data_IF_273459504580
#
_entry.id   IF_273459504580
#
_cell.length_a   1.000
_cell.length_b   1.000
_cell.length_c   1.000
_cell.angle_alpha   90.00
_cell.angle_beta   90.00
_cell.angle_gamma   90.00
#
_symmetry.space_group_name_H-M   'P 1'
#
loop_
_entity.id
_entity.type
_entity.pdbx_description
1 polymer ?
#
# COMPACT_ATOMS: atom_id res chain seq x y z
N UNK A 1 5.18 16.56 15.72
CA UNK A 1 4.68 17.72 14.61
C UNK A 1 3.97 17.16 13.54
N UNK A 2 3.79 18.16 12.72
CA UNK A 2 2.88 17.47 11.37
C UNK A 2 3.51 16.51 10.82
N UNK A 3 3.19 15.33 9.94
CA UNK A 3 4.02 14.42 9.30
C UNK A 3 3.99 15.06 8.04
N UNK A 4 5.05 15.63 7.65
CA UNK A 4 5.10 15.87 6.04
C UNK A 4 5.64 14.86 5.22
N UNK A 5 6.30 13.84 5.27
CA UNK A 5 6.92 12.80 4.79
C UNK A 5 6.14 11.67 4.57
N UNK A 6 6.42 10.69 2.82
CA UNK A 6 5.48 9.68 2.53
C UNK A 6 6.56 8.94 1.79
N UNK A 7 6.47 7.73 2.00
CA UNK A 7 7.10 6.72 1.41
C UNK A 7 6.06 5.70 0.62
N UNK A 8 6.23 5.77 -0.50
CA UNK A 8 5.56 4.74 -1.69
C UNK A 8 6.61 3.80 -1.84
N UNK A 9 6.33 2.50 -1.77
CA UNK A 9 6.74 1.40 -2.33
C UNK A 9 6.21 0.81 -3.46
N UNK A 10 7.28 0.93 -4.52
CA UNK A 10 6.93 0.78 -6.13
C UNK A 10 7.64 0.02 -6.53
N UNK A 11 8.43 -0.94 -6.39
CA UNK A 11 9.68 -1.65 -6.88
C UNK A 11 9.08 -3.16 -6.83
N UNK A 12 7.80 -3.86 -6.32
CA UNK A 12 7.45 -5.07 -6.78
C UNK A 12 7.23 -4.79 -8.60
N UNK A 13 7.26 -6.20 -8.93
CA UNK A 13 7.18 -6.79 -10.50
C UNK A 13 6.00 -7.01 -10.86
N UNK A 14 4.97 -6.79 -10.27
CA UNK A 14 3.36 -7.23 -10.36
C UNK A 14 3.29 -8.70 -11.53
N UNK A 15 3.82 -9.59 -11.57
CA UNK A 15 4.04 -10.65 -11.89
C UNK A 15 2.65 -11.56 -12.39
N UNK A 16 1.56 -11.50 -11.17
CA UNK A 16 0.46 -11.97 -11.27
C UNK A 16 -0.48 -10.87 -12.27
N UNK A 17 -0.16 -9.79 -12.92
CA UNK A 17 -1.10 -9.09 -13.27
C UNK A 17 -0.13 -8.85 -15.17
N UNK A 18 0.46 -9.88 -15.57
CA UNK A 18 0.50 -10.49 -16.51
C UNK A 18 -0.60 -10.69 -17.71
N UNK A 19 -0.53 -10.25 -19.04
CA UNK A 19 0.91 -9.55 -19.43
C UNK A 19 0.58 -7.72 -19.58
N UNK A 20 -0.09 -7.44 -18.54
CA UNK A 20 0.04 -5.76 -18.40
C UNK A 20 1.14 -5.52 -18.03
N UNK A 21 2.00 -5.72 -16.92
CA UNK A 21 3.15 -5.46 -16.42
C UNK A 21 4.37 -5.85 -17.30
N UNK A 22 4.33 -6.70 -18.32
CA UNK A 22 5.33 -6.62 -19.07
C UNK A 22 5.40 -5.29 -19.82
N UNK A 23 4.51 -4.57 -19.83
CA UNK A 23 4.48 -3.33 -20.41
C UNK A 23 4.57 -1.94 -19.86
N UNK A 24 3.80 -2.15 -18.71
CA UNK A 24 3.63 -1.07 -17.90
C UNK A 24 4.00 -1.26 -16.65
N UNK A 25 4.12 -0.49 -15.47
CA UNK A 25 4.68 -0.65 -13.87
C UNK A 25 2.84 -1.13 -13.21
N UNK A 26 2.93 -1.65 -12.80
CA UNK A 26 1.47 -1.93 -12.09
C UNK A 26 0.57 -1.04 -11.38
N UNK A 27 1.65 -0.21 -10.93
CA UNK A 27 1.45 1.17 -10.01
C UNK A 27 0.71 2.27 -11.39
N UNK A 28 1.04 2.14 -12.41
CA UNK A 28 0.29 2.89 -13.22
C UNK A 28 -1.30 2.30 -14.32
N UNK A 29 -1.33 0.94 -13.75
CA UNK A 29 -2.74 0.84 -14.50
C UNK A 29 -3.80 1.63 -13.61
N UNK A 30 -4.74 1.86 -14.83
CA UNK A 30 -6.08 2.58 -14.77
C UNK A 30 -6.45 2.42 -13.42
N UNK A 31 -7.31 2.84 -12.69
CA UNK A 31 -8.59 2.89 -11.79
C UNK A 31 -9.21 4.19 -11.67
N UNK A 32 -10.35 3.90 -12.49
CA UNK A 32 -11.10 5.03 -13.43
C UNK A 32 -10.33 5.99 -14.34
N UNK A 33 -10.23 7.32 -14.15
CA UNK A 33 -9.43 8.24 -15.05
C UNK A 33 -7.49 8.43 -14.78
N UNK A 34 -7.54 7.78 -13.62
CA UNK A 34 -6.25 7.76 -12.88
C UNK A 34 -5.29 6.75 -13.00
N UNK A 35 -4.40 6.43 -12.84
CA UNK A 35 -3.44 5.37 -12.38
C UNK A 35 -3.77 5.28 -11.21
N UNK A 36 -3.65 4.13 -10.79
CA UNK A 36 -3.54 3.44 -9.12
C UNK A 36 -2.80 4.44 -8.16
N UNK A 37 -1.56 4.32 -8.87
CA UNK A 37 -0.27 5.54 -7.81
C UNK A 37 -0.85 6.89 -7.16
N UNK A 38 -1.56 7.08 -8.54
CA UNK A 38 -2.25 8.90 -8.52
C UNK A 38 -3.13 8.87 -7.17
N UNK A 39 -4.02 7.67 -7.15
CA UNK A 39 -4.75 7.78 -6.06
C UNK A 39 -4.41 7.57 -4.58
N UNK A 40 -2.97 7.13 -4.45
CA UNK A 40 -2.11 7.19 -3.32
C UNK A 40 -1.70 8.47 -3.02
N UNK A 41 -1.05 9.04 -3.94
CA UNK A 41 -0.69 10.27 -4.12
C UNK A 41 -1.16 11.78 -3.25
N UNK A 42 -2.62 11.29 -3.80
CA UNK A 42 -3.66 11.94 -3.94
C UNK A 42 -4.52 12.18 -2.30
N UNK A 43 -4.25 10.86 -1.83
CA UNK A 43 -4.57 10.52 -0.71
C UNK A 43 -3.15 10.94 0.82
N UNK A 44 -2.05 11.34 0.20
CA UNK A 44 -0.75 11.23 0.78
C UNK A 44 -1.24 13.13 0.66
N UNK A 45 -1.28 13.52 -0.65
CA UNK A 45 -1.29 15.40 -0.15
C UNK A 45 -2.38 16.14 0.41
N UNK A 46 -3.47 15.47 0.01
CA UNK A 46 -5.08 15.77 1.16
C UNK A 46 -4.61 15.30 2.66
N UNK A 47 -4.06 14.63 2.68
CA UNK A 47 -3.18 14.26 4.15
C UNK A 47 -2.30 15.51 4.59
N UNK A 48 -2.03 16.25 4.17
CA UNK A 48 -0.87 17.20 4.35
C UNK A 48 0.60 16.81 3.70
N UNK A 49 1.03 15.62 3.42
CA UNK A 49 2.14 15.08 3.23
C UNK A 49 2.73 15.86 1.71
N UNK A 50 3.81 16.86 1.93
CA UNK A 50 4.55 17.67 0.85
C UNK A 50 5.49 16.32 0.08
N UNK A 51 6.49 15.73 0.93
CA UNK A 51 7.34 15.51 0.31
C UNK A 51 6.79 13.82 0.21
N UNK A 52 7.10 13.85 -0.76
CA UNK A 52 7.15 11.52 -1.05
C UNK A 52 8.29 10.83 -1.99
N UNK A 53 8.68 10.21 -1.12
CA UNK A 53 9.57 8.94 -1.35
C UNK A 53 8.87 7.97 -2.68
N UNK A 54 9.26 8.18 -3.71
CA UNK A 54 9.08 6.85 -4.66
C UNK A 54 10.27 5.83 -4.85
N UNK A 55 10.13 4.84 -3.93
CA UNK A 55 10.95 3.55 -4.15
C UNK A 55 10.58 2.68 -5.64
N UNK A 56 11.10 2.99 -6.54
CA UNK A 56 11.38 2.24 -7.95
C UNK A 56 12.71 0.97 -7.58
N UNK A 57 12.26 0.34 -8.76
CA UNK A 57 13.14 -0.67 -9.19
C UNK A 57 13.95 0.00 -10.29
N UNK A 58 15.32 -0.22 -10.42
CA UNK A 58 16.21 -0.13 -11.76
C UNK A 58 15.72 -0.03 -13.53
N UNK A 59 14.50 -1.27 -13.32
CA UNK A 59 13.75 -1.33 -14.76
C UNK A 59 12.78 -0.98 -15.12
N UNK A 60 11.77 0.25 -13.90
CA UNK A 60 10.76 0.83 -13.73
C UNK A 60 10.56 2.40 -14.29
N UNK A 61 11.53 2.92 -15.01
CA UNK A 61 11.64 4.03 -15.52
C UNK A 61 10.46 4.85 -15.54
N UNK A 62 9.12 4.55 -16.30
CA UNK A 62 7.94 4.90 -16.47
C UNK A 62 7.31 4.90 -15.46
N UNK A 63 7.94 5.14 -14.11
CA UNK A 63 7.19 5.78 -12.99
C UNK A 63 7.53 7.37 -13.11
N UNK A 64 9.01 7.48 -12.97
CA UNK A 64 9.22 8.77 -13.26
C UNK A 64 9.29 9.72 -14.23
N UNK A 65 9.11 8.90 -15.37
CA UNK A 65 8.60 9.33 -16.50
C UNK A 65 6.88 10.25 -16.63
N UNK A 66 6.05 9.51 -15.93
CA UNK A 66 4.48 9.75 -15.76
C UNK A 66 4.71 10.64 -14.27
N UNK A 67 5.13 10.64 -13.42
CA UNK A 67 5.01 11.22 -12.28
C UNK A 67 5.39 12.70 -12.52
N UNK A 68 6.78 12.45 -13.10
CA UNK A 68 7.45 14.07 -12.75
C UNK A 68 8.15 14.31 -11.38
N UNK A 69 8.11 15.49 -11.46
CA UNK A 69 8.49 16.23 -9.82
C UNK A 69 7.65 15.72 -8.98
N UNK A 70 6.20 15.83 -9.06
CA UNK A 70 5.18 15.85 -8.33
C UNK A 70 4.40 17.26 -8.18
N UNK A 71 4.84 18.14 -8.70
CA UNK A 71 4.25 19.48 -8.46
C UNK A 71 2.87 19.65 -9.26
N UNK A 72 2.29 18.78 -10.38
CA UNK A 72 0.81 18.59 -10.65
C UNK A 72 -0.03 18.17 -9.69
N UNK A 73 0.74 17.58 -8.61
CA UNK A 73 0.18 16.95 -7.46
C UNK A 73 -0.03 17.63 -6.44
N UNK A 74 0.82 19.02 -6.21
CA UNK A 74 0.97 19.70 -5.13
C UNK A 74 1.92 19.17 -4.16
N UNK A 75 3.08 18.27 -4.78
CA UNK A 75 4.09 17.67 -3.81
C UNK A 75 5.52 17.85 -4.44
N UNK A 76 6.63 17.18 -3.75
CA UNK A 76 7.41 17.22 -4.08
C UNK A 76 7.82 15.39 -4.13
N UNK A 77 8.64 15.18 -5.37
CA UNK A 77 8.94 13.53 -5.05
C UNK A 77 10.77 13.40 -4.96
N UNK A 78 11.03 12.60 -4.45
CA UNK A 78 12.34 11.77 -4.42
C UNK A 78 12.12 10.51 -4.79
N UNK A 79 12.51 10.04 -5.78
CA UNK A 79 13.32 8.71 -6.51
C UNK A 79 13.99 8.24 -6.25
N UNK A 80 14.06 6.57 -5.18
CA UNK A 80 14.72 6.07 -4.46
C UNK A 80 14.96 4.48 -5.11
N UNK A 81 16.14 4.00 -5.49
CA UNK A 81 16.43 2.95 -6.61
C UNK A 81 16.27 1.84 -5.09
N UNK A 82 15.47 0.75 -5.04
CA UNK A 82 15.66 -0.95 -4.20
C UNK A 82 16.40 -1.08 -5.86
N UNK A 83 17.45 -1.61 -5.15
CA UNK A 83 18.82 -2.42 -6.21
C UNK A 83 18.08 -4.10 -6.58
N UNK A 84 17.89 -4.33 -5.06
CA UNK A 84 17.49 -5.47 -5.31
C UNK A 84 16.21 -5.69 -4.49
N UNK A 85 15.32 -6.43 -5.00
CA UNK A 85 13.90 -6.75 -4.77
C UNK A 85 14.01 -8.17 -3.45
N UNK A 86 14.21 -7.49 -2.16
CA UNK A 86 14.22 -8.45 -1.25
C UNK A 86 12.96 -8.31 -0.25
N UNK A 87 11.91 -7.81 -0.51
CA UNK A 87 11.14 -7.68 -0.27
C UNK A 87 10.24 -5.93 0.43
N UNK A 88 9.24 -6.15 1.17
CA UNK A 88 8.58 -4.99 1.58
C UNK A 88 9.32 -4.12 2.44
N UNK A 89 9.83 -4.76 3.42
CA UNK A 89 10.87 -3.90 4.49
C UNK A 89 12.14 -3.36 4.05
N UNK A 90 12.88 -4.01 2.88
CA UNK A 90 13.48 -3.54 1.67
C UNK A 90 13.15 -2.27 1.08
N UNK A 91 12.49 -2.48 0.77
CA UNK A 91 11.96 -1.81 -0.07
C UNK A 91 11.77 -0.12 1.08
N UNK A 92 11.01 -0.25 1.93
CA UNK A 92 10.73 0.95 3.10
C UNK A 92 12.29 1.59 3.73
N UNK A 93 13.32 0.32 3.69
CA UNK A 93 14.61 0.66 4.27
C UNK A 93 15.22 1.72 3.04
N UNK A 94 15.19 1.34 1.80
CA UNK A 94 16.10 1.93 0.78
C UNK A 94 15.72 3.62 1.27
N UNK A 95 14.33 4.21 1.38
CA UNK A 95 14.18 5.67 1.66
C UNK A 95 14.80 6.58 3.07
N UNK A 96 15.74 5.13 4.07
CA UNK A 96 16.08 5.40 4.86
C UNK A 96 16.79 6.88 5.09
N UNK A 97 17.74 7.31 4.27
CA UNK A 97 18.95 8.39 3.91
C UNK A 97 18.42 9.87 3.23
N UNK A 98 16.99 9.16 3.42
CA UNK A 98 15.73 10.81 2.72
C UNK A 98 14.90 10.96 3.90
N UNK A 99 14.71 9.75 4.63
CA UNK A 99 13.52 10.66 5.59
C UNK A 99 13.62 11.03 7.32
N UNK A 100 13.23 11.92 7.36
CA UNK A 100 13.91 12.17 8.84
C UNK A 100 12.47 12.56 9.72
N UNK A 101 12.45 12.53 10.92
CA UNK A 101 11.14 12.12 11.36
C UNK A 101 10.17 11.27 11.36
N UNK A 102 8.82 11.45 12.11
CA UNK A 102 7.61 10.55 11.49
C UNK A 102 6.84 10.85 10.24
N UNK A 103 7.06 9.74 9.06
CA UNK A 103 6.41 9.56 8.09
C UNK A 103 5.12 8.25 7.69
N UNK A 104 4.78 8.59 6.80
CA UNK A 104 3.46 7.64 6.21
C UNK A 104 4.12 6.83 5.07
N UNK A 105 3.47 5.37 4.97
CA UNK A 105 3.88 4.71 4.07
C UNK A 105 2.46 4.26 3.25
N UNK A 106 2.14 4.38 2.43
CA UNK A 106 1.24 3.36 1.78
C UNK A 106 2.10 3.02 0.55
N UNK A 107 1.43 1.85 -0.01
CA UNK A 107 1.88 0.75 -1.15
C UNK A 107 1.04 1.04 -2.34
N UNK A 108 2.17 1.44 -3.34
CA UNK A 108 1.52 2.21 -4.35
C UNK A 108 0.74 1.47 -5.63
N UNK A 109 0.61 0.35 -5.26
CA UNK A 109 -0.84 -0.27 -5.99
C UNK A 109 -1.89 -0.49 -5.43
N UNK A 110 -2.19 0.06 -4.18
CA UNK A 110 -2.93 0.09 -3.17
C UNK A 110 -4.43 1.07 -3.75
N UNK A 111 -5.77 0.81 -3.96
CA UNK A 111 -6.89 1.69 -3.93
C UNK A 111 -7.63 1.96 -2.79
N UNK A 112 -7.90 2.79 -2.17
CA UNK A 112 -8.68 3.33 -0.58
C UNK A 112 -9.77 4.43 -1.17
N UNK A 113 -10.81 4.31 -0.99
CA UNK A 113 -11.78 4.92 -1.17
C UNK A 113 -12.80 5.53 0.82
N UNK A 114 -12.58 6.29 1.59
CA UNK A 114 -12.56 7.66 0.97
C UNK A 114 -11.03 7.87 0.87
N UNK A 115 -10.26 8.76 0.39
CA UNK A 115 -8.97 9.09 0.27
C UNK A 115 -8.59 10.02 1.89
N UNK A 116 -9.43 10.36 2.23
CA UNK A 116 -9.27 10.90 4.30
C UNK A 116 -8.58 9.61 4.63
N UNK A 117 -8.78 8.58 4.83
CA UNK A 117 -8.31 7.26 5.05
C UNK A 117 -7.09 7.55 6.19
N UNK A 118 -6.22 8.45 5.63
CA UNK A 118 -5.14 8.63 5.69
C UNK A 118 -4.45 9.82 6.59
N UNK A 119 -5.26 10.71 6.50
CA UNK A 119 -5.45 12.30 7.20
C UNK A 119 -6.05 11.33 8.49
N UNK A 120 -6.71 10.54 8.80
CA UNK A 120 -7.60 10.27 10.13
C UNK A 120 -6.88 8.94 10.54
N UNK A 121 -5.61 8.19 9.82
CA UNK A 121 -4.18 7.58 10.21
C UNK A 121 -3.94 8.16 11.37
N UNK A 122 -2.95 9.28 10.40
CA UNK A 122 -1.88 10.31 10.47
C UNK A 122 -2.53 10.79 11.92
N UNK A 123 -3.47 11.38 11.86
CA UNK A 123 -4.46 12.23 13.39
C UNK A 123 -4.41 11.67 14.09
N UNK A 124 -4.99 9.89 14.43
CA UNK A 124 -4.27 8.88 15.45
C UNK A 124 -3.72 8.86 15.77
N UNK A 125 -2.19 8.87 14.86
CA UNK A 125 -0.71 8.57 15.26
C UNK A 125 -0.61 9.40 16.09
N UNK A 126 -0.78 10.97 15.42
CA UNK A 126 -0.36 12.36 16.60
C UNK A 126 -0.89 12.19 17.71
N UNK A 127 -2.43 12.12 18.00
CA UNK A 127 -3.41 12.24 19.65
C UNK A 127 -1.76 11.09 20.28
N UNK A 128 -2.07 9.54 19.74
CA UNK A 128 -1.52 8.42 20.62
C UNK A 128 -0.01 8.77 20.55
N UNK A 129 1.07 9.00 19.19
CA UNK A 129 2.31 9.46 19.30
C UNK A 129 2.96 7.48 19.71
N UNK A 130 2.34 6.71 19.13
CA UNK A 130 3.16 5.54 19.42
C UNK A 130 4.16 5.31 18.44
N UNK A 131 5.23 4.30 18.31
CA UNK A 131 6.42 4.26 17.80
C UNK A 131 5.47 4.03 16.18
N UNK A 132 4.59 2.98 16.18
CA UNK A 132 4.16 2.46 14.80
C UNK A 132 2.36 2.76 14.93
N UNK A 133 2.44 3.18 13.38
CA UNK A 133 0.95 3.08 13.95
C UNK A 133 0.58 1.87 12.51
N UNK A 134 -0.42 0.94 12.53
CA UNK A 134 -0.93 0.14 11.33
C UNK A 134 -2.34 0.26 10.87
N UNK A 135 -2.33 0.76 9.81
CA UNK A 135 -3.83 0.93 9.06
C UNK A 135 -4.52 -0.48 8.54
N UNK A 136 -5.44 -1.21 9.26
CA UNK A 136 -6.18 -2.39 9.42
C UNK A 136 -7.31 -2.49 9.06
N UNK A 137 -8.07 -3.36 8.47
CA UNK A 137 -9.68 -3.85 8.48
C UNK A 137 -9.94 -4.98 8.70
N UNK A 138 -10.86 -5.46 8.64
CA UNK A 138 -11.76 -7.05 8.65
C UNK A 138 -11.25 -7.34 7.49
N UNK A 139 -10.48 -8.82 7.52
CA UNK A 139 -10.28 -9.07 5.97
C UNK A 139 -11.06 -10.56 5.71
N UNK A 140 -11.61 -10.87 4.65
CA UNK A 140 -12.16 -12.59 4.71
C UNK A 140 -10.96 -13.35 3.92
N UNK A 141 -10.18 -12.76 3.37
CA UNK A 141 -8.70 -13.94 3.10
C UNK A 141 -7.34 -13.11 4.10
N UNK A 142 -7.29 -14.26 4.97
CA UNK A 142 -6.36 -13.82 5.80
C UNK A 142 -4.84 -14.13 5.48
N UNK A 143 -5.23 -15.12 4.13
CA UNK A 143 -3.82 -15.21 3.70
C UNK A 143 -3.22 -14.71 2.99
N UNK A 144 -3.60 -13.59 2.30
CA UNK A 144 -3.35 -12.41 1.83
C UNK A 144 -2.13 -10.98 2.81
N UNK A 145 -2.71 -11.11 4.26
CA UNK A 145 -2.56 -9.78 4.56
C UNK A 145 -1.12 -10.46 5.61
N UNK A 146 -0.78 -9.18 6.43
CA UNK A 146 0.22 -9.43 7.64
C UNK A 146 -1.42 -9.25 8.85
N UNK A 147 -1.82 -10.09 9.50
CA UNK A 147 -2.62 -9.92 10.41
C UNK A 147 -1.93 -9.61 11.91
N UNK A 148 -2.88 -8.91 12.26
CA UNK A 148 -2.50 -8.76 13.82
C UNK A 148 -3.19 -8.94 15.27
N UNK A 149 -2.88 -9.72 16.00
CA UNK A 149 -3.10 -9.87 16.97
C UNK A 149 -3.48 -8.49 18.47
N UNK A 150 -4.82 -7.98 18.37
CA UNK A 150 -5.22 -7.02 19.20
C UNK A 150 -5.28 -7.42 20.70
N UNK A 151 -4.05 -5.89 21.19
CA UNK A 151 -5.06 -5.93 22.60
C UNK A 151 -5.16 -4.34 22.86
N UNK A 152 -6.42 -4.62 22.95
CA UNK A 152 -6.96 -2.96 23.24
C UNK A 152 -7.03 -1.90 21.87
N UNK A 153 -6.35 -0.87 22.14
CA UNK A 153 -5.79 -0.15 20.73
C UNK A 153 -4.45 -0.71 20.65
N UNK A 154 -3.75 -1.55 20.98
CA UNK A 154 -2.60 -1.90 20.61
C UNK A 154 -1.97 -3.38 19.92
N UNK A 155 -1.09 -3.29 19.41
CA UNK A 155 -1.42 -4.50 18.34
C UNK A 155 -0.17 -5.33 19.31
N UNK A 156 -0.59 -6.20 19.88
CA UNK A 156 0.45 -7.60 20.93
C UNK A 156 1.11 -8.37 19.91
N UNK A 157 0.72 -8.49 18.68
CA UNK A 157 1.59 -9.71 17.51
C UNK A 157 1.35 -9.26 16.40
N UNK A 158 2.09 -9.65 15.56
CA UNK A 158 1.36 -9.58 14.13
C UNK A 158 1.95 -10.70 12.99
N UNK A 159 1.44 -11.58 12.45
CA UNK A 159 2.09 -12.85 11.45
C UNK A 159 1.72 -12.23 10.13
N UNK A 160 2.56 -12.45 9.24
CA UNK A 160 2.83 -12.46 7.72
C UNK A 160 1.73 -13.61 7.08
N UNK A 161 0.94 -13.16 6.55
CA UNK A 161 0.23 -14.23 5.86
C UNK A 161 -0.51 -15.37 6.12
N UNK A 162 -0.69 -15.58 7.44
CA UNK A 162 -1.04 -16.69 7.97
C UNK A 162 -1.81 -18.26 7.30
N UNK A 163 -1.49 -19.10 7.82
CA UNK A 163 -2.71 -19.96 7.24
C UNK A 163 -4.10 -19.52 8.19
N UNK A 164 -5.11 -20.16 7.60
CA UNK A 164 -6.36 -19.90 8.49
C UNK A 164 -6.57 -20.41 9.70
N UNK A 165 -6.03 -21.17 9.97
CA UNK A 165 -6.15 -22.13 11.32
C UNK A 165 -5.42 -21.33 12.30
N UNK A 166 -3.60 -20.31 11.78
CA UNK A 166 -3.07 -20.15 12.71
C UNK A 166 -3.05 -18.13 12.69
N UNK A 167 -4.07 -18.00 11.67
CA UNK A 167 -4.27 -16.47 12.38
C UNK A 167 -4.92 -16.40 13.19
N UNK A 168 -4.48 -15.04 14.08
CA UNK A 168 -4.72 -14.56 15.12
C UNK A 168 -6.09 -13.94 15.69
N UNK A 169 -6.16 -13.39 14.36
CA UNK A 169 -7.57 -12.63 14.01
C UNK A 169 -8.31 -12.57 12.68
N UNK A 170 -9.19 -10.98 12.34
CA UNK A 170 -9.11 -10.99 10.75
C UNK A 170 -8.92 -9.62 10.71
N UNK A 171 -8.22 -9.30 11.65
CA UNK A 171 -7.92 -7.64 10.97
C UNK A 171 -6.75 -8.06 10.52
N UNK A 172 -6.40 -7.78 9.35
CA UNK A 172 -5.60 -7.56 8.27
C UNK A 172 -4.63 -6.35 8.26
N UNK A 173 -3.75 -5.87 7.68
CA UNK A 173 -3.09 -4.88 7.45
C UNK A 173 -3.21 -4.50 6.03
N UNK A 174 -3.53 -3.29 6.04
CA UNK A 174 -3.92 -2.99 4.48
C UNK A 174 -3.09 -1.83 3.11
N UNK A 175 -1.30 -2.31 4.01
CA UNK A 175 -0.67 -1.27 3.40
C UNK A 175 -0.55 0.11 3.69
N UNK A 176 -1.35 0.61 4.90
CA UNK A 176 -1.02 2.18 5.03
C UNK A 176 -0.32 2.33 6.66
N UNK A 177 0.71 2.45 6.33
CA UNK A 177 1.21 2.77 8.58
C UNK A 177 1.54 4.50 8.33
N UNK A 178 1.71 4.46 9.40
CA UNK A 178 2.81 5.84 9.86
C UNK A 178 4.05 5.42 11.00
N UNK A 179 5.44 5.64 10.92
CA UNK A 179 6.35 5.02 11.48
C UNK A 179 6.87 6.28 12.19
N UNK A 180 7.61 6.09 13.39
CA UNK A 180 8.79 7.15 13.66
C UNK A 180 10.43 6.33 13.11
N UNK A 181 10.91 6.61 12.73
CA UNK A 181 12.85 6.48 12.24
C UNK A 181 13.09 5.41 12.58
N UNK A 182 12.50 5.12 14.30
CA UNK A 182 12.76 3.42 14.94
C UNK A 182 12.61 2.40 13.92
N UNK A 183 11.84 2.41 13.40
CA UNK A 183 11.61 1.10 12.40
C UNK A 183 12.47 1.02 11.43
N UNK A 184 13.41 1.66 10.66
CA UNK A 184 14.22 1.48 10.28
C UNK A 184 16.03 0.28 10.73
N UNK A 185 15.80 0.89 12.29
CA UNK A 185 16.44 -0.36 12.90
C UNK A 185 15.91 -1.24 13.04
N UNK A 186 14.65 -1.70 13.60
CA UNK A 186 14.18 -2.84 13.32
C UNK A 186 13.90 -3.83 12.02
N UNK A 187 13.98 -3.18 11.00
CA UNK A 187 14.35 -3.67 9.82
C UNK A 187 15.55 -3.88 9.49
N UNK A 188 16.61 -2.97 9.79
CA UNK A 188 17.90 -3.50 9.63
C UNK A 188 18.36 -5.20 10.31
N UNK A 189 17.33 -5.56 11.44
CA UNK A 189 18.09 -6.60 12.27
C UNK A 189 16.50 -7.66 12.08
N UNK A 190 15.81 -7.43 10.97
CA UNK A 190 15.43 -8.30 10.30
C UNK A 190 15.54 -9.46 9.74
N UNK A 191 14.87 -10.80 9.65
CA UNK A 191 15.83 -11.66 8.71
C UNK A 191 14.47 -12.03 7.74
N UNK A 192 15.02 -12.61 6.63
CA UNK A 192 14.47 -13.22 5.90
C UNK A 192 13.03 -14.29 6.18
N UNK A 193 12.17 -13.73 6.16
CA UNK A 193 10.70 -14.41 6.58
C UNK A 193 9.77 -14.86 5.40
N UNK A 194 8.77 -15.20 5.20
CA UNK A 194 7.70 -15.32 4.07
C UNK A 194 8.62 -15.59 2.68
N UNK A 195 8.69 -16.58 2.10
CA UNK A 195 9.20 -16.75 0.92
C UNK A 195 10.22 -16.30 0.86
N UNK A 196 11.18 -15.59 1.78
CA UNK A 196 12.55 -15.74 1.87
C UNK A 196 12.65 -14.07 1.57
N UNK A 197 12.01 -13.35 1.64
CA UNK A 197 11.65 -12.01 1.40
C UNK A 197 11.67 -11.42 2.95
N UNK A 198 11.99 -9.99 3.22
CA UNK A 198 12.37 -9.28 4.25
C UNK A 198 11.21 -8.62 4.19
N UNK A 199 10.20 -8.93 5.27
CA UNK A 199 8.71 -8.88 5.31
C UNK A 199 8.54 -7.11 6.72
N UNK A 200 7.89 -6.55 6.04
CA UNK A 200 7.51 -5.12 7.21
C UNK A 200 6.76 -5.61 8.07
N UNK A 201 6.17 -6.72 8.09
CA UNK A 201 5.19 -7.70 9.39
C UNK A 201 6.23 -7.81 10.32
N UNK A 202 7.55 -8.59 9.76
CA UNK A 202 8.54 -9.00 11.02
C UNK A 202 9.47 -8.12 11.73
N UNK A 203 9.30 -6.66 10.86
CA UNK A 203 10.38 -5.82 11.51
C UNK A 203 8.97 -4.70 12.38
N UNK A 204 7.71 -4.70 11.99
CA UNK A 204 6.82 -4.63 13.21
C UNK A 204 6.96 -5.12 14.21
N UNK A 205 6.88 -6.55 14.35
CA UNK A 205 7.08 -7.49 15.04
C UNK A 205 7.92 -7.69 15.94
N UNK A 206 9.11 -7.19 15.80
CA UNK A 206 10.36 -7.33 16.33
C UNK A 206 10.44 -6.01 17.01
N UNK A 207 9.59 -5.06 16.73
CA UNK A 207 9.80 -3.27 17.51
C UNK A 207 8.32 -4.11 18.94
N UNK A 208 7.36 -4.70 18.39
CA UNK A 208 6.60 -5.12 20.00
C UNK A 208 7.62 -6.21 20.68
N UNK A 209 7.92 -7.00 20.04
CA UNK A 209 9.00 -7.38 20.71
C UNK A 209 9.80 -6.98 21.90
N UNK A 210 10.48 -5.95 21.38
CA UNK A 210 11.34 -4.63 22.44
C UNK A 210 10.64 -3.98 23.50
N UNK A 211 9.14 -4.06 23.12
CA UNK A 211 8.49 -3.51 24.07
C UNK A 211 7.99 -2.26 23.46
N UNK A 212 8.28 -1.55 22.36
CA UNK A 212 7.55 -0.38 21.69
C UNK A 212 6.38 0.10 21.14
N UNK A 213 5.46 0.87 21.62
CA UNK A 213 4.32 1.33 21.49
C UNK A 213 3.90 0.88 20.08
N UNK A 214 3.24 -0.06 19.32
CA UNK A 214 2.52 -0.68 18.31
C UNK A 214 1.12 -0.25 18.13
N UNK A 215 0.04 0.49 17.20
CA UNK A 215 -0.71 0.54 17.85
C UNK A 215 -1.56 0.46 16.02
N UNK A 216 -2.99 0.30 16.05
CA UNK A 216 -3.51 -0.07 14.73
C UNK A 216 -4.82 1.21 14.81
N UNK A 217 -4.96 1.59 13.55
CA UNK A 217 -6.04 1.88 13.61
C UNK A 217 -7.76 1.41 12.41
N UNK A 218 -8.77 1.13 12.62
CA UNK A 218 -9.28 0.78 11.95
C UNK A 218 -9.71 1.47 10.70
N UNK A 219 -9.34 1.44 9.40
CA UNK A 219 -9.86 2.21 8.51
C UNK A 219 -11.28 1.82 8.04
N UNK A 220 -12.30 2.74 8.01
CA UNK A 220 -13.41 2.30 7.24
C UNK A 220 -13.28 2.89 5.93
N UNK A 221 -14.01 2.41 4.56
CA UNK A 221 -14.27 2.37 3.52
C UNK A 221 -14.12 0.99 2.48
N UNK A 222 -13.54 1.61 1.51
CA UNK A 222 -12.92 0.44 0.66
C UNK A 222 -11.43 0.53 0.46
N UNK A 223 -11.11 -0.72 0.38
CA UNK A 223 -9.65 -1.20 -0.01
C UNK A 223 -9.52 -1.72 -0.67
N UNK A 224 -8.65 -2.30 -2.17
CA UNK A 224 -8.28 -2.90 -2.95
C UNK A 224 -6.94 -2.75 -3.26
N UNK A 225 -6.30 -4.35 -2.88
CA UNK A 225 -4.64 -4.20 -3.44
C UNK A 225 -4.96 -4.66 -4.79
N UNK A 226 -4.79 -3.90 -5.79
CA UNK A 226 -4.81 -4.26 -7.32
C UNK A 226 -3.18 -4.87 -7.50
N UNK A 227 -3.70 -6.29 -7.49
CA UNK A 227 -2.63 -7.06 -7.43
C UNK A 227 -3.09 -8.51 -8.42
N UNK A 228 -4.10 -8.09 -8.96
CA UNK A 228 -4.23 -9.18 -9.77
C UNK A 228 -5.44 -8.64 -11.28
N UNK A 229 -5.54 -9.04 -11.95
CA UNK A 229 -6.26 -8.67 -13.38
C UNK A 229 -8.05 -8.13 -12.73
N UNK A 230 -8.00 -9.15 -11.55
CA UNK A 230 -9.59 -9.38 -11.12
C UNK A 230 -9.98 -8.52 -10.43
N UNK A 231 -8.79 -7.79 -9.58
CA UNK A 231 -8.78 -6.83 -8.04
C UNK A 231 -8.99 -5.59 -8.88
N UNK A 232 -8.29 -4.94 -10.23
CA UNK A 232 -7.89 -4.06 -11.17
C UNK A 232 -9.75 -4.05 -11.41
N UNK A 233 -10.12 -4.95 -11.91
CA UNK A 233 -11.50 -4.69 -13.06
C UNK A 233 -12.51 -4.00 -11.51
N UNK A 234 -12.33 -4.84 -9.59
CA UNK A 234 -13.18 -4.42 -8.76
C UNK A 234 -12.67 -3.00 -8.42
N UNK A 235 -11.58 -2.61 -8.79
CA UNK A 235 -11.58 -1.47 -8.38
C UNK A 235 -12.26 -0.17 -9.24
N UNK A 236 -12.06 -0.69 -10.75
CA UNK A 236 -12.75 -0.11 -11.89
C UNK A 236 -14.32 -0.02 -11.67
N UNK A 237 -14.70 -0.97 -11.50
CA UNK A 237 -16.18 -1.22 -10.82
C UNK A 237 -16.62 -0.51 -9.87
N UNK A 238 -16.11 -0.64 -8.88
CA UNK A 238 -16.14 0.53 -7.70
C UNK A 238 -16.40 2.14 -8.24
N UNK A 239 -15.16 2.25 -8.82
CA UNK A 239 -14.74 3.61 -9.17
C UNK A 239 -16.01 4.05 -10.16
N UNK A 240 -16.22 3.37 -11.46
CA UNK A 240 -17.09 4.09 -11.85
C UNK A 240 -18.73 4.44 -11.83
N UNK A 241 -18.80 3.08 -10.65
CA UNK A 241 -20.57 3.34 -9.98
C UNK A 241 -20.45 4.48 -9.16
N UNK A 242 -19.63 4.75 -8.24
CA UNK A 242 -19.33 5.78 -7.26
C UNK A 242 -19.49 6.95 -7.34
N UNK A 243 -18.79 7.01 -9.33
CA UNK A 243 -18.74 8.63 -9.53
C UNK A 243 -19.19 8.99 -10.92
N UNK A 244 -20.69 7.97 -11.12
CA UNK A 244 -21.58 8.28 -11.74
C UNK A 244 -21.23 8.03 -13.20
N UNK A 245 -20.26 7.14 -13.38
CA UNK A 245 -19.72 6.96 -14.83
C UNK A 245 -20.18 5.62 -15.56
N UNK A 246 -21.83 5.21 -15.13
CA UNK A 246 -22.51 4.03 -15.34
C UNK A 246 -23.63 4.66 -16.63
N UNK A 247 -22.91 4.72 -17.73
CA UNK A 247 -23.36 5.21 -18.74
C UNK A 247 -24.39 3.98 -19.17
N UNK A 248 -25.73 3.96 -20.02
CA UNK A 248 -26.23 3.21 -20.34
C UNK A 248 -25.53 2.50 -21.50
N UNK A 249 -26.10 0.71 -21.08
CA UNK A 249 -25.25 0.05 -21.86
C UNK A 249 -25.62 0.34 -23.09
N UNK A 250 -24.57 0.94 -24.06
CA UNK A 250 -24.42 0.67 -25.36
C UNK A 250 -23.90 -0.07 -26.18
N UNK A 251 -23.73 -1.23 -25.68
CA UNK A 251 -23.32 -2.70 -26.50
C UNK A 251 -24.03 -3.13 -27.44
N UNK A 252 -23.92 -2.92 -28.59
CA UNK A 252 -24.51 -3.36 -29.32
C UNK A 252 -24.11 -4.88 -29.78
N UNK A 253 -24.65 -5.67 -29.27
CA UNK A 253 -24.24 -7.10 -29.74
C UNK A 253 -24.71 -7.61 -31.12
N UNK A 254 -23.90 -7.17 -31.78
CA UNK A 254 -24.37 -7.52 -33.44
C UNK A 254 -23.46 -9.26 -33.76
N UNK A 255 -24.35 -9.89 -33.78
CA UNK A 255 -24.13 -11.25 -34.11
C UNK A 255 -25.20 -12.59 -33.62
N UNK A 256 -25.87 -13.48 -34.51
CA UNK A 256 -26.37 -14.53 -34.33
C UNK A 256 -25.33 -15.57 -33.26
N UNK A 257 -25.41 -16.37 -32.52
CA UNK A 257 -24.86 -17.45 -31.74
C UNK A 257 -23.53 -18.00 -32.49
N UNK A 258 -21.98 -17.60 -31.78
CA UNK A 258 -21.23 -18.17 -32.10
C UNK A 258 -20.96 -18.84 -31.07
N UNK A 259 -20.84 -20.03 -30.69
CA UNK A 259 -20.35 -21.28 -29.67
C UNK A 259 -18.98 -20.95 -30.84
N UNK A 260 -18.00 -20.79 -29.62
CA UNK A 260 -16.39 -21.03 -29.75
C UNK A 260 -16.50 -22.42 -28.94
N UNK A 261 -16.21 -23.35 -29.65
CA UNK A 261 -15.92 -24.39 -29.70
C UNK A 261 -14.59 -24.07 -29.82
N UNK A 262 -13.43 -24.77 -28.68
CA UNK A 262 -12.61 -24.83 -28.23
C UNK A 262 -12.21 -26.90 -28.26
#
# INVERSE_FOLDING_TARGET
MPVRQGLIPAAGSGSRLGPFTNAIPKELLPVGEKAVIEHVVEAMSLAGITDIVIVVSPHKHGLSDYLGSGKRFGVDFTYVVQDERLGLANAVAAGEHVIDGTFAVVLGDNFFAPKTFLADLIGYHAAHRPDTTVGVARVEDVTRHGIILPDGDRVADMVEKPQPTAAPSNLGALGAYVFETSIFDAIARTKPGHKGEYQLTDAIRLEIAEGRDVRYRVIDGIHIDVGTPRDLMRANEWYLRENGHAEPDHTVVTGRDRTFGY
#
